data_IF_482916185264
#
_entry.id   IF_482916185264
#
_cell.length_a   1.000
_cell.length_b   1.000
_cell.length_c   1.000
_cell.angle_alpha   90.00
_cell.angle_beta   90.00
_cell.angle_gamma   90.00
#
_symmetry.space_group_name_H-M   'P 1'
#
loop_
_entity.id
_entity.type
_entity.pdbx_description
1 polymer ?
#
# COMPACT_ATOMS: atom_id res chain seq x y z
N UNK A 1 -7.47 7.36 -16.88
CA UNK A 1 -7.18 8.52 -17.26
C UNK A 1 -7.24 8.62 -19.11
N UNK A 2 -8.25 8.96 -19.77
CA UNK A 2 -8.46 8.98 -21.08
C UNK A 2 -7.65 10.33 -22.24
N UNK A 3 -7.62 9.96 -23.66
CA UNK A 3 -6.56 10.73 -24.23
C UNK A 3 -7.51 11.80 -24.34
N UNK A 4 -8.31 11.84 -24.37
CA UNK A 4 -9.32 13.68 -24.74
C UNK A 4 -8.63 14.81 -23.13
N UNK A 5 -8.89 14.09 -22.01
CA UNK A 5 -8.20 14.32 -20.68
C UNK A 5 -7.12 14.82 -21.02
N UNK A 6 -5.72 14.48 -21.89
CA UNK A 6 -4.27 14.19 -21.60
C UNK A 6 -4.41 15.24 -22.70
N UNK A 7 -5.63 15.40 -23.63
CA UNK A 7 -5.19 16.51 -24.79
C UNK A 7 -5.49 17.88 -24.63
N UNK A 8 -6.33 18.29 -23.29
CA UNK A 8 -7.08 19.34 -22.50
C UNK A 8 -6.17 19.55 -21.64
N UNK A 9 -5.48 18.88 -20.99
CA UNK A 9 -3.74 19.05 -20.42
C UNK A 9 -2.94 19.74 -21.07
N UNK A 10 -2.99 19.74 -22.46
CA UNK A 10 -2.22 20.22 -23.04
C UNK A 10 -1.14 19.41 -23.93
N UNK A 11 -0.99 18.16 -23.34
CA UNK A 11 -0.19 17.33 -24.06
C UNK A 11 0.13 16.93 -25.13
N UNK A 12 1.30 17.54 -25.68
CA UNK A 12 1.33 16.73 -27.25
C UNK A 12 1.09 14.85 -27.83
N UNK A 13 0.53 14.94 -28.50
CA UNK A 13 0.24 13.74 -29.01
C UNK A 13 1.15 12.60 -28.95
N UNK A 14 2.17 12.62 -29.13
CA UNK A 14 3.56 11.43 -28.64
C UNK A 14 3.91 11.23 -26.82
N UNK A 15 3.16 12.79 -26.06
CA UNK A 15 3.71 12.51 -24.71
C UNK A 15 2.12 11.51 -24.51
N UNK A 16 1.25 11.75 -24.97
CA UNK A 16 -0.10 11.12 -24.32
C UNK A 16 -0.28 9.65 -24.96
N UNK A 17 0.65 9.27 -26.34
CA UNK A 17 0.88 7.73 -26.69
C UNK A 17 2.12 7.19 -25.54
N UNK A 18 2.67 7.88 -25.23
CA UNK A 18 3.53 6.92 -23.95
C UNK A 18 3.02 7.05 -22.46
N UNK A 19 2.07 8.10 -21.96
CA UNK A 19 1.48 8.02 -20.72
C UNK A 19 0.20 6.64 -21.04
N UNK A 20 -0.44 7.20 -21.84
CA UNK A 20 -1.69 5.93 -22.13
C UNK A 20 -1.24 4.35 -22.50
N UNK A 21 0.43 4.11 -22.84
CA UNK A 21 1.18 2.76 -22.69
C UNK A 21 1.66 2.55 -21.82
N UNK A 22 1.66 3.45 -20.84
CA UNK A 22 2.69 3.45 -19.39
C UNK A 22 1.33 3.46 -18.54
N UNK A 23 0.13 3.96 -18.58
CA UNK A 23 -0.77 4.04 -18.01
C UNK A 23 -1.65 2.07 -17.86
N UNK A 24 -1.70 2.10 -19.31
CA UNK A 24 -2.88 0.61 -20.04
C UNK A 24 -1.72 -0.66 -19.24
N UNK A 25 -0.25 -0.54 -19.11
CA UNK A 25 0.89 -1.42 -18.25
C UNK A 25 0.14 -1.89 -16.70
N UNK A 26 0.28 -0.37 -16.37
CA UNK A 26 -0.58 -0.22 -14.89
C UNK A 26 -1.81 -0.52 -14.57
N UNK A 27 -3.02 0.08 -15.49
CA UNK A 27 -4.27 -1.04 -15.41
C UNK A 27 -4.43 -2.44 -15.66
N UNK A 28 -3.15 -2.90 -16.62
CA UNK A 28 -3.88 -4.34 -16.57
C UNK A 28 -2.86 -5.47 -14.98
N UNK A 29 -1.92 -4.66 -15.07
CA UNK A 29 -1.44 -4.84 -13.64
C UNK A 29 -1.58 -5.17 -12.20
N UNK A 30 -2.54 -3.81 -12.42
CA UNK A 30 -4.12 -3.38 -11.08
C UNK A 30 -5.26 -4.28 -11.26
N UNK A 31 -5.39 -4.66 -12.51
CA UNK A 31 -6.50 -5.54 -12.76
C UNK A 31 -6.24 -7.36 -12.84
N UNK A 32 -5.33 -7.62 -12.92
CA UNK A 32 -4.71 -8.64 -12.58
C UNK A 32 -4.28 -9.20 -11.27
N UNK A 33 -4.21 -8.37 -10.16
CA UNK A 33 -3.83 -8.53 -8.82
C UNK A 33 -5.70 -8.23 -8.19
N UNK A 34 -6.39 -7.89 -8.79
CA UNK A 34 -7.76 -7.71 -8.32
C UNK A 34 -8.36 -9.15 -8.83
N UNK A 35 -8.21 -9.38 -10.21
CA UNK A 35 -8.39 -10.73 -10.53
C UNK A 35 -8.25 -11.69 -9.66
N UNK A 36 -6.71 -11.73 -9.14
CA UNK A 36 -6.17 -13.11 -7.95
C UNK A 36 -6.75 -12.63 -6.92
N UNK A 37 -7.31 -11.32 -6.37
CA UNK A 37 -8.07 -10.89 -4.90
C UNK A 37 -9.12 -11.51 -4.84
N UNK A 38 -10.24 -11.27 -6.49
CA UNK A 38 -11.49 -12.17 -5.86
C UNK A 38 -11.49 -13.50 -6.13
N UNK A 39 -9.96 -14.52 -7.10
CA UNK A 39 -10.05 -15.76 -6.93
C UNK A 39 -9.67 -16.34 -5.60
N UNK A 40 -8.77 -15.48 -4.71
CA UNK A 40 -8.18 -15.97 -3.59
C UNK A 40 -9.47 -15.85 -2.67
N UNK A 41 -10.61 -15.06 -2.69
CA UNK A 41 -11.66 -14.59 -1.57
C UNK A 41 -12.46 -15.47 -2.12
N UNK A 42 -12.47 -16.11 -3.59
CA UNK A 42 -13.76 -17.54 -3.98
C UNK A 42 -13.12 -18.17 -2.92
N UNK A 43 -11.80 -18.91 -2.97
CA UNK A 43 -11.12 -19.99 -2.60
C UNK A 43 -11.09 -19.87 -1.06
N UNK A 44 -11.23 -19.29 -0.60
CA UNK A 44 -11.07 -19.09 0.75
C UNK A 44 -12.81 -19.38 1.64
N UNK A 45 -13.87 -19.02 0.55
CA UNK A 45 -15.19 -18.87 0.91
C UNK A 45 -15.71 -20.72 0.51
N UNK A 46 -14.84 -20.78 -0.68
CA UNK A 46 -14.90 -22.63 -0.88
C UNK A 46 -14.15 -23.60 0.43
N UNK A 47 -12.96 -23.31 0.54
CA UNK A 47 -12.40 -24.19 1.80
C UNK A 47 -13.09 -23.83 3.29
N UNK A 48 -14.01 -22.56 3.34
CA UNK A 48 -14.74 -22.59 4.94
C UNK A 48 -15.96 -23.57 4.59
N UNK A 49 -16.43 -23.76 3.42
CA UNK A 49 -17.54 -24.49 2.97
C UNK A 49 -17.00 -25.36 3.32
N UNK A 50 -16.45 -26.45 2.82
CA UNK A 50 -15.71 -27.81 2.72
C UNK A 50 -15.21 -27.94 4.31
N UNK A 51 -14.62 -26.83 5.40
CA UNK A 51 -14.84 -27.26 6.36
C UNK A 51 -15.72 -27.97 6.99
N UNK A 52 -16.78 -26.52 7.24
CA UNK A 52 -17.94 -26.91 7.47
C UNK A 52 -18.63 -28.46 7.72
N UNK A 53 -18.74 -28.42 6.11
CA UNK A 53 -19.41 -29.99 5.80
C UNK A 53 -18.75 -31.41 6.26
N UNK A 54 -17.11 -31.04 6.49
CA UNK A 54 -16.40 -31.96 6.94
C UNK A 54 -16.46 -32.21 8.25
N UNK A 55 -17.27 -31.23 9.41
CA UNK A 55 -17.19 -31.04 10.35
C UNK A 55 -18.58 -31.86 10.88
N UNK A 56 -19.58 -31.45 9.94
CA UNK A 56 -20.82 -32.09 9.81
C UNK A 56 -21.15 -33.50 9.50
N UNK A 57 -20.35 -33.58 8.63
CA UNK A 57 -19.76 -35.26 8.02
C UNK A 57 -18.93 -35.82 9.71
N UNK A 58 -18.20 -35.79 10.24
CA UNK A 58 -17.33 -36.07 11.16
C UNK A 58 -18.82 -36.11 12.82
N UNK A 59 -19.43 -35.22 13.09
CA UNK A 59 -20.79 -35.23 13.57
C UNK A 59 -21.93 -36.63 13.62
N UNK A 60 -22.16 -36.43 12.27
CA UNK A 60 -22.90 -37.69 11.80
C UNK A 60 -22.23 -39.26 12.22
N UNK A 61 -21.01 -39.07 11.88
CA UNK A 61 -19.91 -40.42 11.94
C UNK A 61 -19.96 -40.94 13.64
N UNK A 62 -19.55 -39.00 14.34
CA UNK A 62 -19.99 -39.59 15.60
C UNK A 62 -21.53 -40.28 16.27
N UNK A 63 -22.38 -40.35 15.76
CA UNK A 63 -23.57 -40.66 16.32
C UNK A 63 -23.68 -42.07 15.52
N UNK A 64 -23.35 -42.62 14.40
CA UNK A 64 -23.24 -43.83 13.71
C UNK A 64 -22.46 -45.13 14.38
N UNK A 65 -20.83 -44.03 15.49
CA UNK A 65 -20.72 -44.72 15.88
C UNK A 65 -20.35 -45.04 17.58
N UNK A 66 -21.27 -44.53 17.82
CA UNK A 66 -21.75 -44.59 19.52
C UNK A 66 -21.92 -46.44 19.78
N UNK A 67 -20.82 -46.72 20.53
CA UNK A 67 -20.79 -47.87 21.03
C UNK A 67 -19.55 -48.66 20.29
N UNK A 68 -18.96 -48.18 20.07
CA UNK A 68 -17.27 -48.17 19.64
C UNK A 68 -16.56 -47.32 20.08
N UNK A 69 -16.29 -47.97 21.19
CA UNK A 69 -15.33 -46.53 22.15
C UNK A 69 -14.36 -46.35 21.12
N UNK A 70 -13.06 -46.92 20.44
CA UNK A 70 -12.12 -46.81 19.48
C UNK A 70 -12.63 -45.81 18.17
N UNK A 71 -13.88 -46.14 17.45
CA UNK A 71 -14.22 -44.85 16.40
C UNK A 71 -14.71 -43.55 17.33
N UNK A 72 -15.49 -43.25 18.06
CA UNK A 72 -15.59 -42.31 19.14
C UNK A 72 -14.48 -41.89 19.43
N UNK A 73 -13.58 -42.65 19.74
CA UNK A 73 -12.50 -41.54 20.33
C UNK A 73 -11.57 -40.63 18.82
N UNK A 74 -11.53 -41.55 18.12
CA UNK A 74 -10.92 -41.26 16.90
C UNK A 74 -11.78 -40.20 16.40
N UNK A 75 -13.22 -40.25 16.38
CA UNK A 75 -13.96 -38.89 15.53
C UNK A 75 -13.65 -38.25 16.76
N UNK A 76 -13.66 -37.84 17.72
CA UNK A 76 -13.49 -36.72 18.91
C UNK A 76 -12.42 -35.97 18.91
N UNK A 77 -11.01 -36.83 18.46
CA UNK A 77 -9.99 -36.45 18.10
C UNK A 77 -9.52 -35.75 16.82
N UNK A 78 -10.18 -36.48 15.88
CA UNK A 78 -9.90 -35.73 14.50
C UNK A 78 -11.17 -34.33 14.79
N UNK A 79 -12.05 -34.33 15.37
CA UNK A 79 -12.84 -32.97 15.51
C UNK A 79 -11.95 -31.70 16.20
N UNK A 80 -11.42 -32.26 17.06
CA UNK A 80 -10.44 -31.25 17.80
C UNK A 80 -8.86 -31.00 17.03
N UNK A 81 -8.64 -31.59 16.71
CA UNK A 81 -7.32 -31.27 15.34
C UNK A 81 -8.19 -30.37 14.55
N UNK A 82 -9.23 -30.44 13.89
CA UNK A 82 -10.12 -29.72 12.87
C UNK A 82 -10.45 -28.12 13.49
N UNK A 83 -10.91 -27.90 14.31
CA UNK A 83 -10.47 -27.02 15.42
C UNK A 83 -9.61 -26.31 15.47
N UNK A 84 -8.77 -26.83 16.19
CA UNK A 84 -7.43 -26.03 16.24
C UNK A 84 -6.99 -25.73 14.86
N UNK A 85 -6.94 -26.64 14.03
CA UNK A 85 -6.27 -26.20 12.54
C UNK A 85 -7.05 -25.14 12.14
N UNK A 86 -8.42 -25.02 11.87
CA UNK A 86 -8.89 -24.02 11.93
C UNK A 86 -8.34 -22.65 12.46
N UNK A 87 -8.49 -22.31 13.77
CA UNK A 87 -8.10 -21.40 15.13
C UNK A 87 -6.83 -20.74 14.05
N UNK A 88 -5.78 -22.17 14.15
CA UNK A 88 -4.44 -21.50 13.50
C UNK A 88 -4.32 -20.88 12.48
N UNK A 89 -5.44 -21.50 11.49
CA UNK A 89 -5.59 -20.52 9.78
C UNK A 89 -6.35 -19.26 9.74
N UNK A 90 -7.04 -19.02 10.75
CA UNK A 90 -8.01 -17.67 11.27
C UNK A 90 -6.75 -16.77 11.76
N UNK A 91 -6.28 -17.00 12.78
CA UNK A 91 -5.10 -16.38 13.44
C UNK A 91 -4.50 -15.99 12.50
N UNK A 92 -3.25 -17.10 11.48
CA UNK A 92 -2.49 -16.69 10.37
C UNK A 92 -2.90 -15.50 9.64
N UNK A 93 -4.05 -15.92 8.75
CA UNK A 93 -4.75 -15.20 8.24
C UNK A 93 -4.72 -13.56 8.22
N UNK A 94 -5.24 -13.71 9.60
CA UNK A 94 -5.37 -11.95 10.29
C UNK A 94 -3.91 -11.69 10.39
N UNK A 95 -3.12 -12.04 10.89
CA UNK A 95 -1.78 -11.94 11.13
C UNK A 95 -1.29 -11.74 9.82
N UNK A 96 -1.25 -12.17 9.07
CA UNK A 96 -0.69 -11.92 7.19
C UNK A 96 -1.39 -10.69 7.03
N UNK A 97 -2.70 -10.39 7.24
CA UNK A 97 -3.28 -9.34 6.70
C UNK A 97 -3.21 -7.94 7.57
N UNK A 98 -2.36 -8.41 8.59
CA UNK A 98 -2.16 -6.82 9.94
C UNK A 98 -0.68 -7.21 9.70
N UNK A 99 0.16 -7.67 9.14
CA UNK A 99 1.64 -8.05 9.02
C UNK A 99 1.79 -7.02 7.18
N UNK A 100 1.03 -7.45 6.10
CA UNK A 100 0.67 -6.55 4.93
C UNK A 100 0.52 -5.12 5.46
N UNK A 101 -0.60 -4.84 5.81
CA UNK A 101 -1.19 -3.85 6.36
C UNK A 101 -0.23 -2.51 6.92
N UNK A 102 0.29 -2.97 7.85
CA UNK A 102 1.66 -2.44 8.33
C UNK A 102 2.48 -2.10 7.82
N UNK A 103 2.89 -2.98 6.47
CA UNK A 103 4.37 -3.05 5.85
C UNK A 103 4.18 -2.00 4.60
N UNK A 104 2.72 -1.84 4.35
CA UNK A 104 2.08 -0.73 3.39
C UNK A 104 2.15 0.31 3.80
N UNK A 105 1.68 0.21 5.33
CA UNK A 105 1.61 2.07 5.74
C UNK A 105 2.92 2.26 6.50
N UNK A 106 4.23 1.34 6.69
CA UNK A 106 5.32 1.60 6.93
C UNK A 106 6.27 2.30 5.88
N UNK A 107 5.85 1.73 5.02
CA UNK A 107 6.32 2.14 3.38
C UNK A 107 5.77 3.23 2.70
N UNK A 108 4.53 3.72 3.18
CA UNK A 108 3.49 4.42 2.60
C UNK A 108 4.02 6.20 3.53
N UNK A 109 4.67 5.74 4.43
CA UNK A 109 5.05 6.74 5.75
C UNK A 109 6.76 7.03 5.19
N UNK A 110 7.52 6.48 4.42
CA UNK A 110 9.10 6.56 4.00
C UNK A 110 9.80 5.86 5.17
N UNK A 111 9.46 5.03 6.01
CA UNK A 111 10.46 4.86 6.94
C UNK A 111 11.81 4.28 6.16
N UNK A 112 13.09 4.43 6.99
CA UNK A 112 14.13 3.97 6.44
C UNK A 112 14.46 2.46 6.68
N UNK A 113 14.13 2.05 7.78
CA UNK A 113 13.85 0.61 7.61
C UNK A 113 12.57 0.24 8.65
N UNK A 114 11.66 -0.62 7.76
CA UNK A 114 10.87 -0.62 8.17
C UNK A 114 10.87 -1.92 9.63
N UNK A 115 12.21 -2.56 9.47
CA UNK A 115 12.12 -3.39 10.93
C UNK A 115 12.49 -2.78 11.98
N UNK A 116 13.17 -1.62 12.06
CA UNK A 116 13.58 -0.69 13.23
C UNK A 116 12.60 -0.42 13.46
N UNK A 117 11.69 0.54 12.82
CA UNK A 117 10.41 1.00 13.43
C UNK A 117 9.27 0.06 13.94
N UNK A 118 8.98 -0.89 13.03
CA UNK A 118 8.27 -1.88 13.68
C UNK A 118 8.61 -2.36 15.34
N UNK A 119 10.34 -2.46 15.29
CA UNK A 119 10.37 -2.57 17.01
C UNK A 119 9.90 -1.62 18.12
N UNK A 120 10.14 -0.37 17.57
CA UNK A 120 9.84 0.90 18.35
C UNK A 120 8.07 0.95 18.38
N UNK A 121 7.69 0.36 17.63
CA UNK A 121 5.75 0.62 17.70
C UNK A 121 5.73 -0.64 18.63
N UNK A 122 4.23 -0.27 19.35
CA UNK A 122 3.67 -0.55 20.20
C UNK A 122 2.32 -1.47 19.52
N UNK A 123 3.16 -3.11 19.09
CA UNK A 123 1.84 -3.41 18.44
C UNK A 123 0.66 -4.00 18.86
N UNK A 124 0.66 -3.85 20.45
CA UNK A 124 -0.51 -4.26 21.19
C UNK A 124 -1.68 -3.49 21.51
N UNK A 125 -1.23 -2.13 21.25
CA UNK A 125 -2.21 -1.00 20.82
C UNK A 125 -2.52 -0.90 19.72
N UNK A 126 -1.82 -1.26 18.04
CA UNK A 126 -2.17 -1.76 17.04
C UNK A 126 -3.27 -2.23 16.75
N UNK A 127 -4.80 -2.09 15.83
CA UNK A 127 -5.83 -2.58 15.79
C UNK A 127 -6.32 -2.72 14.55
N UNK A 128 -5.83 -3.70 13.85
CA UNK A 128 -7.06 -3.63 12.15
C UNK A 128 -8.05 -3.47 12.73
N UNK A 129 -9.27 -2.28 11.80
CA UNK A 129 -10.07 -2.24 11.81
C UNK A 129 -10.73 -2.07 10.16
N UNK A 130 -10.91 -2.48 9.76
CA UNK A 130 -11.13 -3.13 8.31
C UNK A 130 -10.03 -2.56 7.75
N UNK A 131 -9.63 -1.59 6.73
CA UNK A 131 -8.24 -1.52 6.04
C UNK A 131 -7.63 -0.46 6.26
N UNK A 132 -7.99 0.06 8.13
CA UNK A 132 -6.80 1.09 8.94
C UNK A 132 -6.54 0.15 9.95
N UNK A 133 -5.05 0.55 10.44
CA UNK A 133 -4.70 0.57 11.61
C UNK A 133 -4.55 1.50 12.69
N UNK A 134 -5.64 1.16 13.45
CA UNK A 134 -5.99 2.26 14.09
C UNK A 134 -5.13 2.28 15.19
N UNK A 135 -4.48 3.58 15.99
CA UNK A 135 -3.40 3.62 17.02
C UNK A 135 -1.77 3.75 16.09
N UNK A 136 -1.67 3.09 14.73
CA UNK A 136 -0.33 3.22 14.61
C UNK A 136 0.06 5.07 13.59
N UNK A 137 -1.15 5.66 13.75
CA UNK A 137 -0.89 6.90 12.72
C UNK A 137 -0.18 7.41 13.91
N UNK A 138 -1.06 7.53 14.92
CA UNK A 138 -0.51 8.84 16.26
C UNK A 138 0.90 8.20 16.34
N UNK A 139 1.23 6.90 16.71
CA UNK A 139 2.68 6.37 16.93
C UNK A 139 3.63 6.53 16.17
N UNK A 140 3.12 6.45 14.40
CA UNK A 140 4.09 6.88 13.71
C UNK A 140 4.28 8.63 13.38
N UNK A 141 3.64 9.05 13.62
CA UNK A 141 3.88 10.63 13.88
C UNK A 141 4.45 11.28 15.13
N UNK A 142 4.22 10.37 16.42
CA UNK A 142 5.18 10.67 17.51
C UNK A 142 6.80 10.19 16.88
N UNK A 143 6.35 9.41 16.50
CA UNK A 143 8.31 8.72 15.95
C UNK A 143 8.32 9.97 15.31
N UNK A 144 7.70 10.00 13.86
CA UNK A 144 8.63 11.27 13.35
C UNK A 144 9.08 12.65 14.27
N UNK A 145 8.45 12.84 15.32
CA UNK A 145 8.73 13.76 16.12
C UNK A 145 9.71 13.79 16.84
N UNK A 146 9.84 12.90 17.30
CA UNK A 146 11.16 12.09 18.51
C UNK A 146 11.85 11.78 17.78
N UNK A 147 11.62 10.86 17.10
CA UNK A 147 12.91 10.13 16.03
C UNK A 147 13.14 10.24 14.33
N UNK A 148 13.33 11.34 13.81
CA UNK A 148 13.12 11.74 12.69
C UNK A 148 13.91 11.09 11.62
N UNK A 149 15.32 11.11 12.14
CA UNK A 149 16.28 10.31 11.85
C UNK A 149 15.99 8.55 11.00
N UNK A 150 14.90 7.85 11.38
CA UNK A 150 14.32 6.61 11.18
C UNK A 150 13.69 7.11 9.41
N UNK A 151 13.09 8.50 9.51
CA UNK A 151 11.95 8.45 8.02
C UNK A 151 13.40 9.31 7.43
N UNK A 152 12.66 9.11 5.59
CA UNK A 152 13.48 9.86 4.70
C UNK A 152 12.74 11.17 4.72
N UNK A 153 13.76 12.17 4.73
CA UNK A 153 13.90 13.49 4.46
C UNK A 153 12.80 13.48 3.13
N UNK A 154 12.15 14.31 3.46
CA UNK A 154 11.13 15.03 2.32
C UNK A 154 12.14 15.79 1.18
N UNK A 155 12.80 15.49 0.66
CA UNK A 155 13.55 15.80 -0.85
C UNK A 155 12.67 17.17 -1.61
N UNK A 156 12.58 17.80 -0.99
CA UNK A 156 11.81 19.15 -2.19
C UNK A 156 12.61 19.21 -3.43
N UNK A 157 11.71 18.89 -4.53
CA UNK A 157 12.36 18.27 -5.99
C UNK A 157 13.32 20.18 -5.94
N UNK A 158 14.25 19.49 -6.47
CA UNK A 158 15.00 21.36 -6.77
C UNK A 158 14.08 21.93 -7.80
N UNK A 159 13.56 23.18 -7.79
CA UNK A 159 12.62 24.21 -8.23
C UNK A 159 13.06 24.24 -10.12
N UNK A 160 12.58 23.52 -10.84
CA UNK A 160 13.40 23.95 -12.04
C UNK A 160 13.18 25.21 -12.37
N UNK A 161 14.81 25.34 -12.94
CA UNK A 161 15.31 26.86 -13.01
C UNK A 161 14.97 27.35 -14.44
N UNK A 162 13.82 27.35 -14.90
CA UNK A 162 13.32 28.10 -16.21
C UNK A 162 13.97 28.86 -16.73
N UNK A 163 15.24 28.51 -17.39
CA UNK A 163 16.14 29.09 -18.10
C UNK A 163 15.63 29.59 -19.66
N UNK A 164 15.14 30.80 -20.10
CA UNK A 164 14.64 31.14 -21.49
C UNK A 164 15.42 30.85 -22.35
N UNK A 165 15.55 30.02 -23.70
CA UNK A 165 16.91 29.84 -24.49
C UNK A 165 16.58 30.90 -25.17
N UNK A 166 17.72 31.48 -24.87
CA UNK A 166 18.24 32.71 -25.89
C UNK A 166 19.45 33.57 -25.06
N UNK A 167 20.34 33.12 -25.73
CA UNK A 167 21.74 33.80 -25.68
C UNK A 167 22.99 32.92 -24.70
N UNK A 168 24.12 32.49 -24.91
CA UNK A 168 24.62 31.40 -24.30
C UNK A 168 26.27 32.69 -23.72
N UNK A 169 25.95 33.77 -23.66
CA UNK A 169 27.13 34.51 -23.35
C UNK A 169 26.71 35.97 -22.83
N UNK A 170 26.33 35.76 -21.44
CA UNK A 170 25.66 37.09 -20.83
C UNK A 170 27.11 37.79 -20.26
N UNK A 171 28.03 38.36 -20.74
CA UNK A 171 29.15 38.41 -19.87
C UNK A 171 29.09 39.39 -18.56
N UNK A 172 30.03 39.06 -17.37
CA UNK A 172 29.96 39.72 -16.02
C UNK A 172 29.99 41.55 -16.25
N UNK A 173 29.36 42.03 -16.02
CA UNK A 173 29.24 43.42 -15.88
C UNK A 173 28.79 44.25 -14.80
N UNK A 174 29.26 44.41 -13.59
CA UNK A 174 29.20 45.42 -13.03
C UNK A 174 28.72 46.77 -13.68
N UNK A 175 27.20 47.23 -13.56
CA UNK A 175 27.10 48.34 -14.31
C UNK A 175 25.74 49.09 -14.12
N UNK A 176 25.66 50.03 -12.83
CA UNK A 176 24.52 50.14 -12.45
C UNK A 176 23.44 51.15 -13.67
N UNK A 177 22.70 50.48 -14.63
CA UNK A 177 22.13 51.38 -15.75
C UNK A 177 21.06 50.30 -15.82
N UNK A 178 20.23 51.24 -15.17
CA UNK A 178 18.74 50.99 -14.78
C UNK A 178 18.19 51.26 -16.61
N UNK A 179 17.49 50.56 -17.14
CA UNK A 179 17.25 50.48 -18.64
C UNK A 179 16.19 51.64 -18.80
N UNK A 180 15.20 52.16 -17.67
CA UNK A 180 14.39 52.88 -17.65
C UNK A 180 15.00 54.09 -17.61
N UNK A 181 15.76 54.55 -17.33
CA UNK A 181 16.28 56.07 -16.88
C UNK A 181 16.67 56.33 -18.84
N UNK A 182 17.27 55.92 -19.37
CA UNK A 182 17.57 56.17 -20.58
C UNK A 182 16.82 56.45 -21.35
N UNK A 183 15.23 56.07 -20.67
CA UNK A 183 14.05 56.59 -21.83
C UNK A 183 13.12 57.97 -21.22
N UNK A 184 13.71 58.10 -20.04
CA UNK A 184 13.03 59.78 -19.75
C UNK A 184 13.69 60.82 -19.90
N UNK A 185 15.72 60.46 -20.29
CA UNK A 185 16.06 61.59 -20.96
C UNK A 185 15.57 62.30 -22.22
N UNK A 186 15.00 61.38 -23.08
CA UNK A 186 14.64 61.96 -24.07
C UNK A 186 13.65 63.31 -24.49
N UNK A 187 12.76 63.58 -23.14
CA UNK A 187 11.51 64.20 -23.33
C UNK A 187 11.92 65.47 -22.31
N UNK A 188 12.48 65.64 -21.94
CA UNK A 188 13.28 67.24 -20.98
C UNK A 188 14.59 67.69 -22.21
#
# INVERSE_FOLDING_TARGET
MNREELKELGLSDELIDKVMTSHGKVVNSIKEKAEKADTLESQIEDYKTQLADRDTQLEELGKKAEGNEELTAQIEELKQQNETTKTEYEQKLEQQAFDHKLENTLSGAKVKNTKAVKALLDMDTIKLDGDILKGLDDQLNNLKENEPYLFEAEEKPPSPTIVTPGNPNGGTNTGNDDPFAAKLAKYN
#
